data_IF_582692273399
#
_entry.id   IF_582692273399
#
_cell.length_a   1.000
_cell.length_b   1.000
_cell.length_c   1.000
_cell.angle_alpha   90.00
_cell.angle_beta   90.00
_cell.angle_gamma   90.00
#
_symmetry.space_group_name_H-M   'P 1'
#
loop_
_entity.id
_entity.type
_entity.pdbx_description
1 polymer ?
#
# COMPACT_ATOMS: atom_id res chain seq x y z
N UNK A 1 -7.35 -4.39 39.72
CA UNK A 1 -6.78 -4.99 37.99
C UNK A 1 -6.72 -3.31 36.92
N UNK A 2 -5.40 -4.07 36.39
CA UNK A 2 -5.53 -3.01 35.22
C UNK A 2 -6.56 -3.21 34.31
N UNK A 3 -7.09 -2.89 33.93
CA UNK A 3 -7.68 -2.74 32.18
C UNK A 3 -7.12 -2.88 31.23
N UNK A 4 -7.24 -4.47 30.36
CA UNK A 4 -6.31 -4.36 29.49
C UNK A 4 -6.91 -3.43 28.13
N UNK A 5 -5.56 -2.79 27.66
CA UNK A 5 -5.89 -2.05 27.00
C UNK A 5 -6.46 -2.50 25.92
N UNK A 6 -7.59 -1.96 24.99
CA UNK A 6 -8.10 -2.19 23.89
C UNK A 6 -6.94 -2.35 22.70
N UNK A 7 -7.55 -3.33 21.94
CA UNK A 7 -6.31 -3.87 20.61
C UNK A 7 -6.45 -2.47 19.79
N UNK A 8 -5.36 -2.08 19.60
CA UNK A 8 -5.87 -0.55 18.40
C UNK A 8 -6.53 -0.98 17.28
N UNK A 9 -7.48 -0.03 16.61
CA UNK A 9 -8.18 -0.75 15.36
C UNK A 9 -7.19 -0.97 14.29
N UNK A 10 -8.32 -1.81 13.73
CA UNK A 10 -7.17 -2.67 12.16
C UNK A 10 -6.36 -1.38 11.22
N UNK A 11 -7.49 -0.06 11.14
CA UNK A 11 -6.78 1.03 10.44
C UNK A 11 -5.93 1.64 11.01
N UNK A 12 -6.03 1.65 12.32
CA UNK A 12 -4.60 2.32 13.43
C UNK A 12 -3.56 1.63 13.56
N UNK A 13 -3.66 0.41 13.50
CA UNK A 13 -2.62 -0.80 13.48
C UNK A 13 -1.81 -0.46 11.74
N UNK A 14 -2.42 -0.73 10.57
CA UNK A 14 -2.40 -0.62 9.32
C UNK A 14 -1.79 0.92 9.14
N UNK A 15 -1.88 1.96 9.50
CA UNK A 15 -1.79 2.82 9.77
C UNK A 15 0.35 3.37 10.24
N UNK A 16 -0.08 2.77 11.50
CA UNK A 16 1.33 2.77 12.23
C UNK A 16 1.86 1.43 11.44
N UNK A 17 1.43 0.46 10.79
CA UNK A 17 2.92 -0.27 9.89
C UNK A 17 3.05 0.29 9.32
N UNK A 18 2.52 0.77 8.16
CA UNK A 18 3.00 1.72 7.06
C UNK A 18 4.11 2.78 7.18
N UNK A 19 3.59 3.36 8.45
CA UNK A 19 4.60 4.10 8.62
C UNK A 19 5.69 3.64 9.28
N UNK A 20 6.11 2.57 9.72
CA UNK A 20 7.21 1.69 10.50
C UNK A 20 7.96 1.42 9.00
N UNK A 21 6.78 0.83 8.08
CA UNK A 21 7.82 0.09 7.09
C UNK A 21 8.56 1.38 5.89
N UNK A 22 7.98 2.87 6.11
CA UNK A 22 8.40 3.55 5.65
C UNK A 22 9.99 4.32 6.07
N UNK A 23 9.86 4.23 7.30
CA UNK A 23 10.99 4.46 7.91
C UNK A 23 12.11 3.42 8.18
N UNK A 24 11.99 2.22 7.73
CA UNK A 24 13.01 1.21 8.19
C UNK A 24 13.05 0.40 6.79
N UNK A 25 12.49 0.78 5.66
CA UNK A 25 12.79 -0.08 3.98
C UNK A 25 13.06 1.21 3.12
N UNK A 26 13.38 0.87 1.98
CA UNK A 26 12.80 1.82 0.94
C UNK A 26 11.44 1.38 0.06
N UNK A 27 10.65 0.60 0.93
CA UNK A 27 9.66 0.30 -0.05
C UNK A 27 8.75 1.20 0.11
N UNK A 28 7.58 0.92 -0.97
CA UNK A 28 6.76 2.16 -0.99
C UNK A 28 5.87 1.21 -0.24
N UNK A 29 4.80 1.60 0.24
CA UNK A 29 3.49 0.55 0.91
C UNK A 29 2.78 1.39 0.47
N UNK A 30 1.42 0.69 -0.11
CA UNK A 30 0.36 0.86 -0.86
C UNK A 30 -1.20 0.52 0.09
N UNK A 31 -2.01 1.17 0.43
CA UNK A 31 -3.15 1.15 0.77
C UNK A 31 -4.23 0.60 0.09
N UNK A 32 -5.56 -0.50 0.64
CA UNK A 32 -6.90 -0.14 -0.07
C UNK A 32 -6.54 -0.51 -1.41
N UNK A 33 -5.52 -1.49 -2.33
CA UNK A 33 -5.66 -1.54 -3.50
C UNK A 33 -6.76 -2.47 -4.09
N UNK A 34 -7.50 -2.33 -5.19
CA UNK A 34 -8.62 -3.15 -5.83
C UNK A 34 -7.60 -4.40 -6.40
N UNK A 35 -7.90 -5.72 -6.40
CA UNK A 35 -7.09 -6.54 -6.86
C UNK A 35 -7.75 -7.88 -7.63
N UNK A 36 -9.10 -6.97 -8.22
CA UNK A 36 -10.02 -8.01 -8.81
C UNK A 36 -9.53 -7.79 -10.49
N UNK A 37 -9.00 -9.22 -11.25
CA UNK A 37 -8.70 -9.66 -12.21
C UNK A 37 -10.21 -9.85 -12.95
N UNK A 38 -11.11 -10.01 -12.88
CA UNK A 38 -12.18 -10.34 -13.64
C UNK A 38 -13.58 -9.77 -13.52
N UNK A 39 -14.41 -9.87 -13.70
CA UNK A 39 -15.85 -9.03 -13.36
C UNK A 39 -17.15 -10.07 -13.41
N UNK A 40 -17.49 -9.50 -12.21
CA UNK A 40 -17.22 -8.76 -11.15
C UNK A 40 -16.70 -9.47 -10.09
N UNK A 41 -15.34 -8.39 -9.84
CA UNK A 41 -14.42 -8.94 -8.85
C UNK A 41 -14.81 -7.59 -7.28
N UNK A 42 -14.23 -8.59 -6.22
CA UNK A 42 -14.53 -8.30 -4.80
C UNK A 42 -13.33 -8.70 -4.13
N UNK A 43 -12.08 -8.20 -4.79
CA UNK A 43 -10.96 -8.73 -3.58
C UNK A 43 -10.09 -6.67 -3.76
N UNK A 44 -9.94 -6.87 -2.60
CA UNK A 44 -8.86 -5.75 -2.44
C UNK A 44 -7.69 -6.23 -0.95
N UNK A 45 -6.70 -5.26 -1.83
CA UNK A 45 -5.63 -5.43 -0.94
C UNK A 45 -5.69 -5.04 0.52
N UNK A 46 -5.19 -4.96 1.37
CA UNK A 46 -5.21 -4.04 2.84
C UNK A 46 -3.88 -3.21 2.53
N UNK A 47 -3.17 -3.81 2.34
CA UNK A 47 -1.69 -3.69 2.34
C UNK A 47 -0.35 -4.11 1.59
N UNK A 48 0.05 -3.33 0.15
CA UNK A 48 0.64 -3.83 -0.94
C UNK A 48 1.99 -3.11 -0.32
N UNK A 49 3.20 -3.70 -0.51
CA UNK A 49 4.73 -3.00 -0.69
C UNK A 49 5.44 -3.25 -1.77
N UNK A 50 5.38 -1.52 -2.14
CA UNK A 50 6.39 -2.05 -3.88
C UNK A 50 8.26 -1.88 -3.29
N UNK A 51 8.84 -3.34 -3.15
CA UNK A 51 9.92 -2.68 -3.47
C UNK A 51 11.25 -2.38 -4.50
N UNK A 52 11.36 -1.37 -4.47
CA UNK A 52 12.26 -0.60 -5.29
C UNK A 52 13.17 -1.78 -6.13
N UNK A 53 13.24 -2.21 -7.57
CA UNK A 53 14.19 -2.97 -8.04
C UNK A 53 14.79 -2.12 -9.43
N UNK A 54 15.66 -2.77 -10.02
CA UNK A 54 16.48 -2.00 -11.24
C UNK A 54 15.24 -1.07 -12.22
N UNK A 55 15.37 0.20 -12.11
CA UNK A 55 14.50 0.46 -13.37
C UNK A 55 13.16 1.01 -12.38
N UNK A 56 13.36 1.62 -11.32
CA UNK A 56 12.23 1.48 -10.44
C UNK A 56 12.20 3.27 -10.84
N UNK A 57 13.12 3.91 -10.80
CA UNK A 57 12.95 5.48 -10.29
C UNK A 57 12.24 6.31 -11.98
N UNK A 58 13.09 5.76 -13.46
CA UNK A 58 12.67 5.75 -14.56
C UNK A 58 11.01 5.18 -14.54
N UNK A 59 10.54 4.41 -13.99
CA UNK A 59 8.97 3.59 -14.03
C UNK A 59 7.97 4.79 -12.97
N UNK A 60 9.10 5.63 -12.02
CA UNK A 60 7.95 6.41 -11.21
C UNK A 60 8.21 8.05 -11.53
N UNK A 61 9.06 7.89 -12.53
CA UNK A 61 9.19 9.45 -13.37
C UNK A 61 7.74 9.70 -14.49
N UNK A 62 7.44 11.22 -13.47
CA UNK A 62 6.00 11.68 -13.98
C UNK A 62 6.46 12.38 -15.76
N UNK A 63 5.74 11.60 -16.46
CA UNK A 63 6.30 12.31 -17.32
C UNK A 63 4.77 12.74 -18.23
N UNK A 64 4.79 14.14 -19.33
CA UNK A 64 3.81 14.78 -20.01
C UNK A 64 2.89 13.84 -21.30
N UNK A 65 3.48 12.86 -21.01
CA UNK A 65 2.25 11.34 -21.82
C UNK A 65 1.12 11.12 -20.96
N UNK A 66 0.30 11.40 -22.02
CA UNK A 66 -1.49 11.25 -21.63
C UNK A 66 -1.90 9.64 -20.91
N UNK A 67 -2.09 8.94 -20.18
CA UNK A 67 -2.27 8.10 -19.76
C UNK A 67 -3.33 7.43 -21.07
N UNK A 68 -2.86 6.14 -21.36
CA UNK A 68 -3.71 5.59 -22.23
C UNK A 68 -5.48 5.09 -21.60
N UNK A 69 -6.31 5.30 -22.72
CA UNK A 69 -7.78 4.85 -22.63
C UNK A 69 -7.80 3.76 -22.40
N UNK A 70 -8.48 3.30 -21.36
CA UNK A 70 -9.43 1.91 -21.00
C UNK A 70 -9.67 1.01 -22.18
#
# INVERSE_FOLDING_TARGET
>A
MPVPASSPSEFAFELALCARLEQTTDWLPARQLGASVASPGSRIIDVCAVVPGPGFDDRARITDRAIPAA
#
